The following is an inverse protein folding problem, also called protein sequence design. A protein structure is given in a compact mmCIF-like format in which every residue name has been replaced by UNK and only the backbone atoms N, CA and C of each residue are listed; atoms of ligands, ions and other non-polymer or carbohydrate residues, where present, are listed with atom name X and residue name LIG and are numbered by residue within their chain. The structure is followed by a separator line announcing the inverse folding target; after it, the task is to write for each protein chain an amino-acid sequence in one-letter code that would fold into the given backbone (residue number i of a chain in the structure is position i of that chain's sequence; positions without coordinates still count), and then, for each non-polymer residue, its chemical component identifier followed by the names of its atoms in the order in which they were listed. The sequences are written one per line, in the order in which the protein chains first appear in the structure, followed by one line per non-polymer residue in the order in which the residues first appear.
data_IF_883931261466
#
_entry.id   IF_883931261466
#
_cell.length_a   1.000
_cell.length_b   1.000
_cell.length_c   1.000
_cell.angle_alpha   90.00
_cell.angle_beta   90.00
_cell.angle_gamma   90.00
#
_symmetry.space_group_name_H-M   'P 1'
#
loop_
_entity.id
_entity.type
_entity.pdbx_description
1 polymer ?
#
# COMPACT_ATOMS: atom_id res chain seq x y z
N UNK A 1 -3.32 11.19 23.46
CA UNK A 1 -4.11 12.43 22.96
C UNK A 1 -4.06 12.17 22.25
N UNK A 2 -5.29 11.66 21.56
CA UNK A 2 -5.23 11.97 19.64
C UNK A 2 -5.42 13.77 19.66
N UNK A 3 -4.83 13.70 18.54
CA UNK A 3 -4.81 15.02 17.73
C UNK A 3 -6.43 15.24 17.12
N UNK A 4 -7.17 16.49 17.36
CA UNK A 4 -7.96 17.20 16.98
C UNK A 4 -8.92 15.75 15.81
N UNK A 5 -9.94 15.52 16.53
CA UNK A 5 -11.13 14.89 15.11
C UNK A 5 -11.06 15.46 13.88
N UNK A 6 -10.76 16.72 14.48
CA UNK A 6 -10.87 17.76 12.40
C UNK A 6 -9.32 17.23 11.61
N UNK A 7 -8.28 17.02 12.89
CA UNK A 7 -7.11 16.89 11.82
C UNK A 7 -7.05 15.46 11.02
N UNK A 8 -7.40 14.56 11.34
CA UNK A 8 -8.27 13.22 10.85
C UNK A 8 -8.88 13.46 10.24
N UNK A 9 -10.15 13.83 9.90
CA UNK A 9 -10.84 14.29 9.00
C UNK A 9 -10.60 14.56 8.23
N UNK A 10 -9.75 15.47 8.01
CA UNK A 10 -8.87 16.38 6.63
C UNK A 10 -7.74 15.25 6.11
N UNK A 11 -7.27 14.40 6.88
CA UNK A 11 -5.92 13.48 6.08
C UNK A 11 -7.24 12.71 5.41
N UNK A 12 -8.28 11.80 6.00
CA UNK A 12 -9.21 11.11 5.51
C UNK A 12 -10.01 11.88 4.02
N UNK A 13 -10.36 12.68 4.37
CA UNK A 13 -11.50 13.66 3.49
C UNK A 13 -10.02 14.05 1.77
N UNK A 14 -8.83 13.78 2.61
CA UNK A 14 -7.26 14.35 1.43
C UNK A 14 -7.69 13.03 0.67
N UNK A 15 -7.56 12.18 1.50
CA UNK A 15 -7.24 10.59 0.93
C UNK A 15 -8.09 10.71 -0.13
N UNK A 16 -9.17 10.46 0.31
CA UNK A 16 -11.07 10.17 -0.70
C UNK A 16 -10.61 11.42 -1.91
N UNK A 17 -10.13 12.22 -1.58
CA UNK A 17 -10.31 13.01 -2.87
C UNK A 17 -9.24 13.14 -3.83
N UNK A 18 -7.88 12.21 -3.26
CA UNK A 18 -6.89 11.66 -4.06
C UNK A 18 -7.27 9.96 -5.16
N UNK A 19 -8.69 9.62 -4.63
CA UNK A 19 -9.16 8.58 -5.32
C UNK A 19 -10.11 9.47 -6.60
N UNK A 20 -10.43 10.26 -6.36
CA UNK A 20 -11.59 10.89 -7.59
C UNK A 20 -10.99 11.41 -8.74
N UNK A 21 -9.43 11.52 -7.97
CA UNK A 21 -8.19 12.49 -9.65
C UNK A 21 -7.69 10.84 -9.80
N UNK A 22 -7.10 11.26 -10.96
CA UNK A 22 -6.54 9.93 -11.87
C UNK A 22 -5.34 9.88 -10.92
N UNK A 23 -4.95 9.32 -9.93
CA UNK A 23 -4.23 9.05 -8.90
C UNK A 23 -2.45 9.09 -9.23
N UNK A 24 -1.90 10.72 -8.80
CA UNK A 24 -0.42 10.74 -9.17
C UNK A 24 0.44 11.08 -8.31
N UNK A 25 1.35 10.64 -8.33
CA UNK A 25 2.03 10.81 -6.69
C UNK A 25 2.41 11.90 -6.67
N UNK A 26 2.29 13.02 -7.44
CA UNK A 26 2.05 14.62 -7.07
C UNK A 26 0.86 14.83 -5.90
N UNK A 27 -0.67 14.52 -6.52
CA UNK A 27 -1.58 14.70 -5.76
C UNK A 27 -1.37 14.10 -4.62
N UNK A 28 -0.44 12.72 -4.12
CA UNK A 28 -0.83 12.48 -2.65
C UNK A 28 0.35 13.10 -2.14
N UNK A 29 1.50 13.29 -2.41
CA UNK A 29 2.07 14.34 -1.58
C UNK A 29 1.91 15.51 -0.82
N UNK A 30 0.99 16.47 -2.22
CA UNK A 30 0.50 17.56 -2.03
C UNK A 30 -0.37 17.13 -0.55
N UNK A 31 -1.10 16.16 -0.81
CA UNK A 31 -2.26 16.00 0.04
C UNK A 31 -1.93 15.80 1.40
N UNK A 32 -0.44 15.20 1.88
CA UNK A 32 0.27 14.86 2.62
C UNK A 32 0.90 16.11 3.56
N UNK A 33 0.40 16.92 2.54
CA UNK A 33 1.31 17.97 2.96
C UNK A 33 3.07 18.14 3.74
N UNK A 34 3.33 16.72 2.92
CA UNK A 34 5.07 16.35 2.84
C UNK A 34 5.80 17.64 2.28
N UNK A 35 6.90 18.02 3.19
CA UNK A 35 8.28 18.42 2.87
C UNK A 35 8.60 18.14 1.01
N UNK A 36 8.96 19.60 0.13
CA UNK A 36 9.13 18.81 -0.99
C UNK A 36 9.82 17.69 -0.85
N UNK A 37 9.57 16.25 -2.17
CA UNK A 37 10.08 15.24 -1.77
C UNK A 37 11.40 15.25 -2.93
N UNK A 38 12.47 15.31 -1.92
CA UNK A 38 13.71 15.27 -3.20
C UNK A 38 13.50 14.62 -4.37
N UNK A 39 14.26 15.34 -5.38
CA UNK A 39 14.02 14.53 -6.80
C UNK A 39 14.62 13.21 -6.16
N UNK A 40 15.54 12.94 -5.62
CA UNK A 40 16.39 11.89 -5.49
C UNK A 40 15.29 10.75 -4.99
N UNK A 41 14.29 11.24 -4.41
CA UNK A 41 13.26 10.11 -3.81
C UNK A 41 12.36 9.68 -4.70
N UNK A 42 12.00 10.58 -5.90
CA UNK A 42 11.06 10.30 -6.51
C UNK A 42 11.90 9.98 -7.83
N UNK A 43 12.96 9.68 -8.45
CA UNK A 43 13.62 9.06 -9.06
C UNK A 43 13.71 7.70 -9.01
N UNK A 44 13.79 7.40 -7.70
CA UNK A 44 14.28 6.50 -6.92
C UNK A 44 13.00 5.41 -7.06
N UNK A 45 12.11 6.03 -6.67
CA UNK A 45 10.35 5.60 -6.16
C UNK A 45 9.89 5.46 -7.56
N UNK A 46 10.25 5.91 -8.46
CA UNK A 46 9.65 6.13 -10.35
C UNK A 46 10.51 4.50 -10.67
N UNK A 47 11.88 4.50 -10.21
CA UNK A 47 12.54 3.19 -10.47
C UNK A 47 11.90 2.03 -10.40
N UNK A 48 11.85 2.02 -8.95
CA UNK A 48 10.74 0.88 -8.42
C UNK A 48 9.77 0.76 -9.02
N UNK A 49 8.85 1.58 -9.13
CA UNK A 49 7.13 1.41 -9.82
C UNK A 49 7.82 0.94 -11.21
N UNK A 50 8.89 1.30 -12.00
CA UNK A 50 8.80 0.58 -13.77
C UNK A 50 9.04 -0.70 -13.35
N UNK A 51 10.11 -0.84 -12.16
CA UNK A 51 10.72 -2.75 -12.10
C UNK A 51 9.44 -3.38 -11.58
N UNK A 52 8.23 -2.97 -10.95
CA UNK A 52 7.04 -3.74 -10.68
C UNK A 52 6.60 -4.03 -11.80
N UNK A 53 6.21 -2.73 -12.40
CA UNK A 53 5.12 -2.71 -13.32
C UNK A 53 5.98 -4.02 -14.71
N UNK A 54 7.25 -4.05 -14.56
CA UNK A 54 8.26 -4.84 -16.10
C UNK A 54 8.01 -6.37 -15.77
N UNK A 55 8.36 -6.65 -14.61
CA UNK A 55 8.39 -8.00 -13.85
C UNK A 55 7.18 -8.64 -13.98
N UNK A 56 5.82 -7.96 -13.51
CA UNK A 56 4.21 -7.73 -14.05
C UNK A 56 3.96 -8.39 -15.74
N UNK A 57 4.47 -7.27 -16.43
CA UNK A 57 4.82 -7.61 -18.03
C UNK A 57 5.03 -8.42 -18.69
N UNK A 58 6.49 -9.16 -18.00
CA UNK A 58 7.35 -10.01 -18.42
C UNK A 58 6.76 -11.29 -18.08
N UNK A 59 6.49 -11.81 -17.29
CA UNK A 59 5.51 -12.79 -16.83
C UNK A 59 4.25 -12.88 -17.26
N UNK A 60 4.59 -13.99 -18.38
CA UNK A 60 3.07 -14.62 -18.83
C UNK A 60 2.08 -14.87 -18.14
N UNK A 61 2.27 -15.62 -16.52
CA UNK A 61 1.28 -15.74 -16.01
C UNK A 61 0.37 -14.22 -15.56
N UNK A 62 1.67 -14.13 -14.66
CA UNK A 62 1.06 -12.53 -14.36
C UNK A 62 0.09 -11.51 -15.09
N UNK A 63 0.74 -11.21 -16.60
CA UNK A 63 0.12 -10.67 -17.19
C UNK A 63 -1.19 -11.34 -17.71
N UNK A 64 -1.69 -12.14 -17.62
CA UNK A 64 -2.81 -13.15 -17.87
C UNK A 64 -3.95 -12.74 -17.30
N UNK A 65 -3.41 -12.45 -16.07
CA UNK A 65 -3.99 -11.67 -14.67
C UNK A 65 -5.14 -10.48 -14.86
N UNK A 66 -3.92 -9.97 -15.75
CA UNK A 66 -4.36 -8.57 -16.14
C UNK A 66 -5.30 -8.42 -17.94
N UNK A 67 -5.13 -9.63 -18.22
CA UNK A 67 -5.33 -9.45 -19.76
C UNK A 67 -6.77 -8.93 -20.09
N UNK A 68 -7.00 -7.90 -20.72
CA UNK A 68 -8.60 -7.36 -21.06
C UNK A 68 -9.30 -8.32 -22.37
N UNK A 69 -9.84 -9.21 -22.25
CA UNK A 69 -10.30 -9.33 -23.45
C UNK A 69 -12.11 -8.96 -23.75
N UNK A 70 -11.89 -8.15 -25.09
CA UNK A 70 -12.74 -7.01 -25.60
C UNK A 70 -12.80 -7.29 -26.50
N UNK A 71 -14.53 -7.70 -27.45
CA UNK A 71 -14.70 -8.25 -28.27
C UNK A 71 -14.68 -7.09 -29.19
N UNK A 72 -15.43 -5.80 -28.41
CA UNK A 72 -15.19 -4.35 -29.54
C UNK A 72 -13.85 -3.51 -29.73
N UNK A 73 -12.87 -4.53 -28.97
CA UNK A 73 -11.34 -3.37 -29.22
C UNK A 73 -10.57 -4.79 -29.93
N UNK A 74 -9.70 -4.17 -30.73
CA UNK A 74 -8.76 -4.50 -31.66
C UNK A 74 -7.64 -4.57 -30.56
N UNK A 75 -6.90 -5.27 -30.88
CA UNK A 75 -5.76 -6.52 -30.32
C UNK A 75 -4.70 -5.14 -29.44
N UNK A 76 -4.45 -4.18 -30.30
CA UNK A 76 -3.71 -3.39 -29.94
C UNK A 76 -4.08 -2.56 -28.54
N UNK A 77 -5.85 -2.33 -28.50
CA UNK A 77 -5.85 -1.44 -27.90
C UNK A 77 -6.68 -2.58 -26.48
N UNK A 78 -6.70 -3.74 -26.65
CA UNK A 78 -6.50 -4.84 -25.19
C UNK A 78 -5.26 -4.56 -25.17
N UNK A 79 -4.20 -4.80 -25.60
CA UNK A 79 -2.81 -4.67 -24.98
C UNK A 79 -2.72 -3.40 -24.02
N UNK A 80 -3.08 -2.05 -24.68
CA UNK A 80 -2.55 -0.56 -24.05
C UNK A 80 -3.87 -0.55 -23.13
N UNK A 81 -4.90 -1.08 -23.18
CA UNK A 81 -6.04 -1.31 -21.53
C UNK A 81 -4.96 -2.08 -20.84
N UNK A 82 -4.62 -3.31 -21.44
CA UNK A 82 -3.80 -4.50 -20.02
C UNK A 82 -2.43 -3.53 -19.40
N UNK A 83 -1.42 -2.86 -20.50
CA UNK A 83 -0.77 -2.37 -19.77
C UNK A 83 -1.14 -0.90 -18.86
N UNK A 84 -2.46 -0.19 -19.30
CA UNK A 84 -2.81 0.72 -18.46
C UNK A 84 -3.10 0.14 -17.19
N UNK A 85 -3.69 -1.36 -17.09
CA UNK A 85 -4.31 -1.73 -15.70
C UNK A 85 -3.16 -2.22 -14.75
N UNK A 86 -2.18 -2.96 -15.40
CA UNK A 86 -1.06 -3.38 -14.51
C UNK A 86 0.02 -2.34 -13.58
N UNK A 87 0.05 -0.79 -14.76
CA UNK A 87 0.68 0.45 -14.08
C UNK A 87 -0.26 1.13 -13.11
N UNK A 88 -1.85 0.97 -13.12
CA UNK A 88 -3.17 1.28 -12.39
C UNK A 88 -2.23 0.61 -10.95
N UNK A 89 -2.55 -0.76 -10.70
CA UNK A 89 -2.39 -1.61 -10.13
C UNK A 89 -1.12 -1.62 -9.35
N UNK A 90 -0.13 -1.56 -9.72
CA UNK A 90 1.19 -1.23 -9.15
C UNK A 90 1.44 0.42 -8.26
N UNK A 91 0.75 0.88 -9.21
CA UNK A 91 0.77 2.94 -8.44
C UNK A 91 -0.38 2.36 -7.09
N UNK A 92 -1.35 1.49 -7.46
CA UNK A 92 -1.86 1.11 -5.82
C UNK A 92 -1.26 0.97 -4.65
N UNK A 93 -0.47 -0.36 -5.67
CA UNK A 93 0.42 -0.72 -4.65
C UNK A 93 1.66 -0.11 -3.56
N UNK A 94 1.99 0.77 -4.54
CA UNK A 94 3.22 1.43 -4.11
C UNK A 94 2.76 2.96 -3.59
N UNK A 95 1.22 3.30 -3.77
CA UNK A 95 0.85 4.43 -3.04
C UNK A 95 0.31 3.65 -1.05
N UNK A 96 -0.21 2.89 -1.33
CA UNK A 96 -0.77 1.87 -0.42
C UNK A 96 0.61 1.50 0.63
N UNK A 97 1.97 1.02 -0.11
CA UNK A 97 2.96 1.17 0.84
C UNK A 97 3.61 2.83 1.44
N UNK A 98 3.39 3.22 0.32
CA UNK A 98 3.90 4.60 1.42
C UNK A 98 2.79 5.02 2.54
N UNK A 99 1.64 5.13 2.37
CA UNK A 99 0.53 4.84 3.83
C UNK A 99 0.58 4.27 4.51
N UNK A 100 1.06 3.07 4.48
CA UNK A 100 1.53 2.18 5.61
C UNK A 100 2.67 2.41 6.52
N UNK A 101 3.73 3.05 5.68
CA UNK A 101 4.97 3.77 6.35
C UNK A 101 4.63 4.83 7.10
N UNK A 102 3.90 5.78 6.71
CA UNK A 102 3.29 7.25 7.51
C UNK A 102 2.66 6.06 9.27
N UNK A 103 1.76 5.16 8.52
CA UNK A 103 1.05 4.51 9.79
C UNK A 103 1.74 4.07 10.61
N UNK A 104 2.73 3.41 10.26
CA UNK A 104 3.68 2.66 11.18
C UNK A 104 4.72 3.92 12.05
N UNK A 105 5.06 4.64 11.31
CA UNK A 105 5.80 5.48 12.16
C UNK A 105 4.74 6.45 12.81
N UNK A 106 3.88 6.76 12.84
CA UNK A 106 2.91 7.03 13.63
C UNK A 106 2.56 5.94 14.99
N UNK A 107 3.07 4.70 15.51
CA UNK A 107 2.71 4.03 15.86
C UNK A 107 2.18 3.19 15.73
N UNK A 108 0.56 3.10 14.89
CA UNK A 108 -0.77 2.96 14.26
C UNK A 108 0.04 1.50 13.77
N UNK A 109 0.54 0.68 13.80
CA UNK A 109 0.61 -0.28 13.14
C UNK A 109 1.45 -1.27 14.37
N UNK A 110 0.65 -2.61 14.16
CA UNK A 110 1.51 -3.83 15.40
C UNK A 110 1.28 -3.35 16.74
N UNK A 111 0.08 -2.27 17.42
CA UNK A 111 0.09 -1.95 18.86
C UNK A 111 -0.44 -3.28 19.30
N UNK A 112 -0.24 -3.57 20.42
CA UNK A 112 -0.74 -4.01 21.58
C UNK A 112 -1.97 -3.83 21.99
N UNK A 113 -2.58 -2.42 22.05
CA UNK A 113 -3.84 -2.44 22.12
C UNK A 113 -4.68 -0.91 21.51
N UNK A 114 -5.63 -0.69 21.52
CA UNK A 114 -6.05 0.47 20.62
C UNK A 114 -5.78 2.21 21.63
N UNK A 115 -4.84 1.93 21.87
CA UNK A 115 -4.15 3.15 22.65
C UNK A 115 -3.05 4.04 21.42
N UNK A 116 -2.44 2.81 21.00
CA UNK A 116 -1.84 2.71 19.58
C UNK A 116 -0.50 3.90 20.01
N UNK A 117 -0.02 3.70 21.00
CA UNK A 117 1.32 3.98 22.17
C UNK A 117 2.38 3.14 21.50
N UNK A 118 2.59 1.96 21.12
CA UNK A 118 3.17 0.49 20.98
C UNK A 118 3.68 -0.19 19.69
N UNK A 119 2.94 0.65 18.82
CA UNK A 119 3.46 0.13 17.63
C UNK A 119 4.39 -0.08 16.89
N UNK A 120 5.04 -0.67 16.32
CA UNK A 120 6.81 -0.66 15.53
C UNK A 120 6.73 0.09 14.36
N UNK A 121 7.61 1.10 14.37
CA UNK A 121 8.43 1.70 13.29
C UNK A 121 8.72 1.04 12.25
N UNK A 122 8.81 -0.40 12.26
CA UNK A 122 9.28 -1.27 11.48
C UNK A 122 8.54 -2.05 11.23
N UNK A 123 7.23 -1.91 10.92
CA UNK A 123 6.19 -3.17 11.34
C UNK A 123 6.68 -4.20 10.05
N UNK A 124 6.09 -3.01 9.17
CA UNK A 124 6.00 -3.83 7.45
C UNK A 124 7.02 -4.99 7.47
N UNK A 125 8.85 -4.21 7.54
CA UNK A 125 10.12 -4.93 7.38
C UNK A 125 10.13 -6.02 8.10
N UNK A 126 10.00 -5.82 9.03
CA UNK A 126 9.90 -7.05 10.67
C UNK A 126 9.10 -8.36 10.01
N UNK A 127 7.81 -7.95 10.25
CA UNK A 127 6.96 -9.20 9.03
C UNK A 127 7.83 -9.68 7.81
N UNK A 128 8.07 -8.85 7.11
CA UNK A 128 8.85 -9.79 6.05
C UNK A 128 10.24 -10.50 6.27
N UNK A 129 10.77 -9.84 6.70
CA UNK A 129 12.07 -10.57 7.42
C UNK A 129 11.97 -11.41 8.45
N UNK A 130 10.78 -11.45 8.91
CA UNK A 130 10.89 -12.69 10.33
C UNK A 130 9.97 -14.07 9.43
N UNK A 131 9.50 -13.86 8.72
CA UNK A 131 8.40 -15.02 8.03
C UNK A 131 8.97 -15.44 6.91
N UNK A 132 10.48 -16.07 6.80
CA UNK A 132 11.28 -16.27 5.54
C UNK A 132 10.53 -17.16 4.66
N UNK A 133 9.48 -17.86 5.23
CA UNK A 133 8.59 -18.99 4.67
C UNK A 133 7.90 -18.45 3.53
N UNK A 134 7.11 -17.73 3.49
CA UNK A 134 6.04 -16.49 2.90
C UNK A 134 6.52 -15.33 2.04
N UNK A 135 8.05 -14.69 2.37
CA UNK A 135 8.64 -13.61 1.37
C UNK A 135 8.29 -13.51 0.02
N UNK A 136 7.45 -14.59 -0.93
CA UNK A 136 7.61 -14.91 -2.05
C UNK A 136 5.91 -14.36 -2.34
N UNK A 137 4.88 -14.58 -1.07
CA UNK A 137 3.78 -14.37 -0.96
C UNK A 137 3.28 -13.27 -0.28
N UNK A 138 4.10 -12.59 0.06
CA UNK A 138 4.22 -11.47 1.32
C UNK A 138 3.03 -10.07 0.76
N UNK A 139 2.74 -9.99 -0.38
CA UNK A 139 1.81 -9.49 -1.27
C UNK A 139 0.52 -9.93 -0.65
N UNK A 140 0.33 -11.33 -1.18
CA UNK A 140 -1.01 -12.02 -1.15
C UNK A 140 -1.31 -12.47 0.81
N UNK A 141 -0.59 -12.87 1.05
CA UNK A 141 -0.48 -12.86 2.51
C UNK A 141 -0.63 -12.05 4.15
N UNK A 142 0.13 -11.02 3.67
CA UNK A 142 0.25 -10.43 4.66
C UNK A 142 -0.43 -8.80 4.23
N UNK A 143 -0.25 -8.23 2.88
CA UNK A 143 -0.18 -7.02 2.20
C UNK A 143 -1.73 -6.98 2.03
N UNK A 144 -2.26 -7.68 1.47
CA UNK A 144 -3.47 -7.74 1.28
C UNK A 144 -4.88 -7.97 2.57
N UNK A 145 -4.45 -9.08 3.12
CA UNK A 145 -4.99 -8.81 4.61
C UNK A 145 -5.02 -7.83 5.15
N UNK A 146 -3.82 -7.15 5.52
CA UNK A 146 -3.72 -5.77 6.14
C UNK A 146 -4.35 -4.91 5.62
N UNK A 147 -4.64 -4.44 4.30
CA UNK A 147 -5.56 -3.48 3.14
C UNK A 147 -6.83 -3.88 3.04
N UNK A 148 -7.37 -5.16 2.87
CA UNK A 148 -8.70 -5.23 2.96
C UNK A 148 -9.24 -5.79 3.92
N UNK A 149 -9.20 -6.25 5.09
CA UNK A 149 -9.74 -7.19 5.91
C UNK A 149 -9.11 -6.22 7.78
N UNK A 150 -7.84 -5.82 7.96
CA UNK A 150 -7.52 -4.73 8.63
C UNK A 150 -7.80 -3.34 8.60
N UNK A 151 -7.50 -2.78 7.42
CA UNK A 151 -7.69 -1.75 7.54
C UNK A 151 -9.02 -0.84 7.09
N UNK A 152 -9.77 -2.26 6.16
CA UNK A 152 -11.16 -1.94 5.98
C UNK A 152 -12.69 -2.27 6.40
N UNK A 153 -12.05 -3.27 7.44
CA UNK A 153 -13.13 -3.73 7.98
C UNK A 153 -13.30 -3.19 9.48
N UNK A 154 -14.68 -2.11 9.09
CA UNK A 154 -14.99 -1.73 10.73
C UNK A 154 -15.51 -2.74 11.81
N UNK A 155 -15.62 -1.70 13.02
CA UNK A 155 -15.91 -2.59 13.96
C UNK A 155 -15.59 -3.95 14.85
N UNK A 156 -13.85 -3.97 14.35
CA UNK A 156 -13.44 -5.08 15.08
C UNK A 156 -12.97 -5.15 16.38
N UNK A 157 -13.53 -5.91 16.62
CA UNK A 157 -13.32 -6.19 18.68
C UNK A 157 -11.80 -5.29 18.86
N UNK A 158 -11.31 -4.63 19.52
CA UNK A 158 -10.47 -4.06 20.08
C UNK A 158 -9.62 -3.36 18.48
N UNK A 159 -9.95 -3.04 17.27
CA UNK A 159 -8.85 -3.24 16.27
C UNK A 159 -8.39 -4.60 16.19
N UNK A 160 -8.19 -5.94 17.10
CA UNK A 160 -7.34 -6.57 16.65
C UNK A 160 -7.66 -7.46 15.40
N UNK A 161 -6.26 -7.91 15.35
CA UNK A 161 -6.18 -8.42 13.59
C UNK A 161 -5.24 -9.32 14.10
N UNK A 162 -5.63 -11.28 13.19
CA UNK A 162 -4.22 -11.80 13.52
C UNK A 162 -4.10 -11.76 11.70
N UNK A 163 -2.58 -11.86 12.04
CA UNK A 163 -1.66 -11.69 10.72
C UNK A 163 -1.34 -13.18 10.25
N UNK A 164 -0.70 -13.84 9.23
CA UNK A 164 -0.38 -14.91 8.50
C UNK A 164 0.42 -15.82 9.68
N UNK A 165 1.23 -15.05 10.62
CA UNK A 165 2.08 -15.96 11.50
C UNK A 165 1.76 -16.51 12.64
N UNK A 166 -0.10 -16.06 12.77
CA UNK A 166 -0.67 -16.11 14.02
C UNK A 166 -0.40 -15.24 14.99
N UNK A 167 0.64 -14.07 14.89
CA UNK A 167 0.66 -12.82 15.73
C UNK A 167 -0.85 -12.00 16.21
N UNK A 168 -1.57 -11.87 17.07
CA UNK A 168 -2.22 -10.82 17.43
C UNK A 168 -1.62 -9.54 17.36
N UNK A 169 -2.34 -8.77 16.30
CA UNK A 169 -2.39 -7.25 16.59
C UNK A 169 -3.06 -6.28 16.36
N UNK A 170 -3.08 -4.85 16.82
CA UNK A 170 -3.87 -3.91 17.03
C UNK A 170 -3.35 -3.28 15.62
N UNK A 171 -4.80 -3.20 14.18
CA UNK A 171 -4.21 -2.24 12.98
C UNK A 171 -5.71 -1.49 13.15
N UNK A 172 -5.64 -0.07 12.79
CA UNK A 172 -6.98 0.53 13.33
C UNK A 172 -8.15 0.07 11.93
N UNK A 173 -8.56 0.58 12.23
CA UNK A 173 -10.39 0.56 10.72
C UNK A 173 -9.37 2.19 10.15
N UNK A 174 -9.67 2.30 8.77
CA UNK A 174 -9.21 3.67 8.20
C UNK A 174 -10.53 3.19 6.97
N UNK A 175 -11.60 4.63 7.08
CA UNK A 175 -12.40 3.90 6.09
C UNK A 175 -12.32 5.16 5.35
N UNK A 176 -11.47 4.64 4.00
CA UNK A 176 -10.93 5.15 2.61
C UNK A 176 -10.36 4.49 1.47
N UNK A 177 -11.12 5.37 0.41
CA UNK A 177 -11.23 4.45 -0.76
C UNK A 177 -9.90 3.77 -1.22
N UNK A 178 -8.86 4.58 -0.46
CA UNK A 178 -7.34 3.43 -0.91
C UNK A 178 -7.63 2.05 -0.78
N UNK A 179 -8.13 1.71 0.06
CA UNK A 179 -8.56 0.20 0.72
C UNK A 179 -9.39 -0.06 0.28
N UNK A 180 -10.71 -0.36 -0.54
CA UNK A 180 -12.17 -0.22 -0.89
C UNK A 180 -11.58 -1.63 -1.65
N UNK A 181 -12.29 -2.63 -1.29
CA UNK A 181 -12.12 -3.97 -2.55
C UNK A 181 -12.68 -4.01 -3.84
N UNK A 182 -13.31 -3.08 -3.90
CA UNK A 182 -14.29 -3.13 -5.26
C UNK A 182 -13.48 -2.41 -6.59
N UNK A 183 -11.91 -1.71 -5.95
CA UNK A 183 -10.52 -0.68 -6.45
C UNK A 183 -10.47 -1.82 -7.03
N UNK A 184 -10.06 -3.47 -6.47
CA UNK A 184 -9.01 -4.00 -6.45
C UNK A 184 -9.70 -5.65 -7.16
N UNK A 185 -9.64 -6.28 -8.24
CA UNK A 185 -10.21 -7.37 -8.86
C UNK A 185 -9.74 -8.46 -8.04
N UNK A 186 -10.30 -9.64 -7.47
CA UNK A 186 -9.67 -10.37 -6.36
C UNK A 186 -8.68 -11.25 -7.49
N UNK A 187 -8.83 -11.56 -8.40
CA UNK A 187 -7.27 -12.83 -9.20
C UNK A 187 -6.53 -11.42 -8.46
N UNK A 188 -6.09 -9.99 -8.85
CA UNK A 188 -4.98 -9.49 -8.51
C UNK A 188 -4.51 -9.28 -7.45
N UNK A 189 -5.13 -9.68 -5.76
CA UNK A 189 -4.52 -10.39 -4.91
C UNK A 189 -3.72 -11.88 -4.62
N UNK A 190 -3.43 -12.53 -5.94
CA UNK A 190 -2.99 -13.32 -5.64
C UNK A 190 -1.87 -13.66 -6.42
N UNK A 191 -1.34 -12.56 -6.11
CA UNK A 191 -0.01 -11.90 -7.22
C UNK A 191 1.17 -12.10 -6.21
N UNK A 192 2.68 -13.04 -6.98
CA UNK A 192 2.94 -13.50 -6.45
C UNK A 192 4.50 -12.59 -6.33
N UNK A 193 5.51 -11.91 -5.82
CA UNK A 193 6.59 -11.25 -6.13
C UNK A 193 7.83 -11.93 -5.37
N UNK A 194 8.98 -12.32 -6.23
CA UNK A 194 10.12 -12.19 -5.65
C UNK A 194 10.61 -11.63 -4.38
N UNK A 195 11.33 -12.05 -3.61
CA UNK A 195 11.42 -11.91 -2.07
C UNK A 195 12.43 -10.55 -2.17
N UNK A 196 12.72 -10.71 -3.65
CA UNK A 196 13.82 -9.47 -3.78
C UNK A 196 13.23 -8.11 -3.90
N UNK A 197 12.36 -7.94 -4.65
CA UNK A 197 10.88 -6.89 -5.00
C UNK A 197 10.57 -6.33 -3.71
N UNK A 198 10.05 -6.66 -2.34
CA UNK A 198 10.48 -6.46 -1.45
C UNK A 198 11.72 -6.06 -0.53
N UNK A 199 12.37 -6.76 -0.98
CA UNK A 199 13.52 -6.38 -0.22
C UNK A 199 14.03 -4.83 -0.19
N UNK A 200 14.06 -4.70 -2.08
CA UNK A 200 14.73 -3.50 -2.91
C UNK A 200 13.45 -2.21 -1.67
N UNK A 201 12.49 -2.64 -2.14
CA UNK A 201 11.12 -1.85 -1.66
C UNK A 201 11.13 -1.55 0.32
N UNK A 202 11.45 -2.31 0.89
CA UNK A 202 11.93 -2.05 2.32
C UNK A 202 13.33 -0.78 2.19
N UNK A 203 13.98 -1.37 1.62
CA UNK A 203 15.55 -0.80 1.30
C UNK A 203 15.15 0.44 1.16
N UNK A 204 14.73 0.74 0.23
CA UNK A 204 13.94 2.16 -0.48
C UNK A 204 13.13 2.93 0.86
N UNK A 205 12.56 2.48 1.15
CA UNK A 205 11.42 3.13 2.17
C UNK A 205 12.42 3.11 3.46
N UNK A 206 12.76 2.85 4.24
CA UNK A 206 13.40 2.97 5.32
C UNK A 206 14.86 3.57 5.15
N UNK A 207 15.62 3.88 3.96
CA UNK A 207 16.28 5.13 3.55
C UNK A 207 15.54 6.43 3.69
N UNK A 208 14.39 6.50 4.03
CA UNK A 208 13.68 7.64 4.12
C UNK A 208 12.84 8.49 5.22
N UNK A 209 12.57 9.20 5.90
CA UNK A 209 12.35 9.67 6.88
C UNK A 209 10.68 10.10 6.92
N UNK A 210 9.77 9.10 7.35
CA UNK A 210 8.13 9.52 6.81
C UNK A 210 7.84 10.24 7.85
N UNK A 211 8.08 11.01 9.05
CA UNK A 211 7.90 11.73 10.05
C UNK A 211 7.13 13.06 9.54
N UNK A 212 5.95 13.62 10.02
CA UNK A 212 5.31 14.01 9.79
C UNK A 212 5.53 15.32 10.95
N UNK A 213 6.40 16.56 11.07
CA UNK A 213 6.79 17.13 11.93
C UNK A 213 5.32 18.01 12.22
N UNK A 214 4.77 17.90 13.16
CA UNK A 214 3.64 19.13 14.20
C UNK A 214 4.57 19.79 14.27
N UNK A 215 4.29 21.47 13.27
CA UNK A 215 4.66 22.62 14.37
C UNK A 215 3.91 22.99 15.21
N UNK A 216 4.74 22.26 16.54
CA UNK A 216 3.99 22.82 17.62
C UNK A 216 3.63 25.11 17.74
#
# INVERSE_FOLDING_TARGET
IFGNKEEHRTAIERLYNLEQSRFRLEDFFEAFNVEPVSKKFFDEYKNLYEHFSDYIFSETQLKKIFEVVDADLDKTKQEEKTAKDIRNFVSRLMGRMVFLYFLQKKNWLGASNTEYKDGSFTFLSDLFFEDKTNQNDFYEKYLCPIFFNALNTPDRKNDEFVLENGKTVCIPFLNGGLFEEEQEPKKHREISFPASYFEMLFNFFNGYNFTVYENS
#
